data_IF_224749827734
#
_entry.id   IF_224749827734
#
_cell.length_a   1.000
_cell.length_b   1.000
_cell.length_c   1.000
_cell.angle_alpha   90.00
_cell.angle_beta   90.00
_cell.angle_gamma   90.00
#
_symmetry.space_group_name_H-M   'P 1'
#
loop_
_entity.id
_entity.type
_entity.pdbx_description
1 polymer ?
#
# COMPACT_ATOMS: atom_id res chain seq x y z
N UNK A 1 -22.05 2.31 21.57
CA UNK A 1 -21.41 2.80 20.77
C UNK A 1 -19.49 1.59 20.68
N UNK A 2 -18.86 1.51 19.89
CA UNK A 2 -17.47 0.83 19.92
C UNK A 2 -16.75 2.01 20.72
N UNK A 3 -15.76 1.39 21.35
CA UNK A 3 -14.61 2.14 21.83
C UNK A 3 -13.87 2.37 20.66
N UNK A 4 -12.40 3.82 20.82
CA UNK A 4 -11.59 3.64 19.73
C UNK A 4 -10.66 2.90 19.95
N UNK A 5 -10.23 1.71 21.04
CA UNK A 5 -9.70 0.39 21.01
C UNK A 5 -10.14 -0.46 20.08
N UNK A 6 -11.99 -0.21 20.09
CA UNK A 6 -12.36 -1.86 19.45
C UNK A 6 -12.48 -1.40 18.17
N UNK A 7 -12.67 0.19 17.32
CA UNK A 7 -12.08 0.77 16.31
C UNK A 7 -10.90 0.25 15.35
N UNK A 8 -9.56 0.74 16.47
CA UNK A 8 -8.31 -0.02 15.91
C UNK A 8 -8.19 -1.88 15.68
N UNK A 9 -8.64 -2.03 16.82
CA UNK A 9 -8.49 -3.83 16.67
C UNK A 9 -9.03 -4.39 15.62
N UNK A 10 -10.39 -3.89 15.23
CA UNK A 10 -11.39 -4.43 14.15
C UNK A 10 -11.14 -3.99 12.47
N UNK A 11 -10.28 -2.71 12.53
CA UNK A 11 -9.93 -2.19 11.28
C UNK A 11 -8.67 -3.13 11.15
N UNK A 12 -7.76 -3.70 12.07
CA UNK A 12 -6.61 -4.66 11.65
C UNK A 12 -7.03 -5.99 11.31
N UNK A 13 -8.53 -6.45 11.43
CA UNK A 13 -9.28 -7.77 11.34
C UNK A 13 -9.28 -7.56 9.47
N UNK A 14 -9.42 -6.64 8.82
CA UNK A 14 -9.92 -6.65 7.72
C UNK A 14 -8.82 -7.03 6.43
N UNK A 15 -9.87 -8.53 6.32
CA UNK A 15 -8.87 -8.66 4.76
C UNK A 15 -8.44 -8.29 3.53
N UNK A 16 -7.50 -7.81 2.94
CA UNK A 16 -7.38 -7.34 2.09
C UNK A 16 -7.13 -8.45 1.16
N UNK A 17 -7.13 -8.05 -0.41
CA UNK A 17 -7.18 -8.47 -1.55
C UNK A 17 -8.77 -9.96 -1.65
N UNK A 18 -9.64 -9.54 -0.35
CA UNK A 18 -10.76 -10.35 -0.33
C UNK A 18 -11.87 -10.67 -1.63
N UNK A 19 -11.29 -9.75 -2.52
CA UNK A 19 -12.08 -9.92 -4.10
C UNK A 19 -11.33 -11.24 -5.12
N UNK A 20 -10.00 -11.64 -4.43
CA UNK A 20 -9.15 -12.41 -5.72
C UNK A 20 -8.71 -13.43 -4.47
N UNK A 21 -8.32 -14.88 -5.38
CA UNK A 21 -8.37 -15.89 -4.41
C UNK A 21 -6.48 -15.65 -4.33
N UNK A 22 -6.31 -15.50 -2.67
CA UNK A 22 -4.34 -15.61 -2.48
C UNK A 22 -3.93 -16.41 -1.81
N UNK A 23 -3.20 -16.84 -2.20
CA UNK A 23 -2.15 -18.50 -0.84
C UNK A 23 -1.82 -17.99 0.55
N UNK A 24 -1.58 -16.96 0.85
CA UNK A 24 -1.59 -16.09 2.43
C UNK A 24 -2.74 -15.36 2.50
N UNK A 25 -2.96 -15.07 3.08
CA UNK A 25 -3.89 -13.98 3.97
C UNK A 25 -3.38 -12.76 4.73
N UNK A 26 -3.16 -11.79 4.16
CA UNK A 26 -3.40 -10.46 4.02
C UNK A 26 -4.12 -9.64 5.24
N UNK A 27 -3.91 -8.86 6.14
CA UNK A 27 -5.05 -8.03 7.02
C UNK A 27 -4.38 -6.79 6.87
N UNK A 28 -5.33 -5.65 6.87
CA UNK A 28 -4.76 -4.32 7.16
C UNK A 28 -4.15 -4.20 8.58
N UNK A 29 -4.28 -4.81 9.36
CA UNK A 29 -3.18 -5.00 10.61
C UNK A 29 -1.39 -5.03 10.19
N UNK A 30 -1.35 -6.64 9.23
CA UNK A 30 -0.32 -7.08 8.76
C UNK A 30 -0.20 -5.91 7.80
N UNK A 31 -0.77 -5.19 6.47
CA UNK A 31 0.07 -4.56 5.58
C UNK A 31 0.47 -3.05 7.06
N UNK A 32 -0.73 -2.55 7.41
CA UNK A 32 -0.28 -1.28 8.06
C UNK A 32 1.00 -1.09 8.85
N UNK A 33 1.71 -2.30 9.58
CA UNK A 33 2.88 -2.84 10.15
C UNK A 33 3.85 -2.33 9.00
N UNK A 34 3.55 -3.48 7.84
CA UNK A 34 4.54 -3.46 6.75
C UNK A 34 4.77 -1.86 6.07
N UNK A 35 3.64 -1.31 6.00
CA UNK A 35 3.57 0.43 5.61
C UNK A 35 4.46 0.95 6.45
N UNK A 36 4.87 0.81 7.67
CA UNK A 36 4.87 1.78 9.13
C UNK A 36 6.89 1.35 8.96
N UNK A 37 7.05 0.26 8.94
CA UNK A 37 8.23 -0.67 8.71
C UNK A 37 8.86 -0.16 7.64
N UNK A 38 8.22 -0.07 6.51
CA UNK A 38 9.14 0.39 4.98
C UNK A 38 9.26 1.96 5.20
N UNK A 39 8.26 2.62 5.62
CA UNK A 39 8.37 3.68 5.55
C UNK A 39 9.90 5.09 6.71
N UNK A 40 9.83 3.62 7.75
CA UNK A 40 11.13 3.69 8.95
C UNK A 40 12.46 3.48 7.86
N UNK A 41 12.32 2.57 6.65
CA UNK A 41 13.56 2.22 5.70
C UNK A 41 13.91 3.53 5.04
N UNK A 42 12.92 3.75 4.29
CA UNK A 42 12.85 5.42 3.34
C UNK A 42 13.31 6.05 4.36
N UNK A 43 12.73 6.39 5.30
CA UNK A 43 13.40 7.42 6.24
C UNK A 43 13.32 7.32 7.97
N UNK A 44 15.10 6.82 8.25
CA UNK A 44 15.23 7.01 9.07
C UNK A 44 14.78 7.61 10.39
N UNK A 45 14.43 9.02 9.91
CA UNK A 45 14.23 10.24 11.00
C UNK A 45 12.46 10.26 10.46
N UNK A 46 11.60 9.38 9.96
CA UNK A 46 10.80 9.24 9.99
C UNK A 46 9.33 10.13 11.16
N UNK A 47 8.53 11.29 10.73
CA UNK A 47 7.74 11.71 11.90
C UNK A 47 6.70 10.77 12.53
N UNK A 48 6.68 11.19 13.87
CA UNK A 48 5.92 10.62 14.51
C UNK A 48 4.42 10.38 13.89
N UNK A 49 4.33 11.87 13.38
CA UNK A 49 3.07 11.71 12.45
C UNK A 49 2.55 10.68 11.55
N UNK A 50 4.11 10.81 10.20
CA UNK A 50 4.51 9.69 9.17
C UNK A 50 3.63 8.08 9.66
N UNK A 51 4.53 7.38 11.24
CA UNK A 51 4.33 6.40 11.61
C UNK A 51 2.63 5.96 11.82
N UNK A 52 1.65 6.89 12.82
CA UNK A 52 0.32 7.03 13.19
C UNK A 52 0.00 7.39 11.69
N UNK A 53 0.31 7.69 10.93
CA UNK A 53 -0.67 7.72 9.41
C UNK A 53 -0.18 6.31 9.07
N UNK A 54 0.78 5.64 8.62
CA UNK A 54 1.03 4.53 8.27
C UNK A 54 0.63 3.23 8.88
N UNK A 55 0.12 3.63 10.26
CA UNK A 55 -0.33 2.38 11.01
C UNK A 55 -2.23 2.25 10.74
N UNK A 56 -2.56 3.79 10.57
CA UNK A 56 -4.01 3.84 10.85
C UNK A 56 -5.02 4.38 9.18
N UNK A 57 -3.76 4.46 8.37
CA UNK A 57 -4.52 4.79 6.69
C UNK A 57 -5.72 4.13 6.60
N UNK A 58 -5.88 2.36 6.58
CA UNK A 58 -6.85 1.73 6.48
C UNK A 58 -7.38 1.58 7.26
N UNK A 59 -7.40 1.60 8.53
CA UNK A 59 -8.45 1.18 9.52
C UNK A 59 -10.12 1.32 9.56
N UNK A 60 -10.31 2.49 8.74
CA UNK A 60 -11.59 2.44 8.96
C UNK A 60 -12.47 1.37 7.88
N UNK A 61 -11.68 0.88 6.75
CA UNK A 61 -12.17 -0.22 6.28
C UNK A 61 -13.18 -1.40 6.61
N UNK A 62 -12.88 -1.42 8.19
CA UNK A 62 -13.78 -2.28 8.68
C UNK A 62 -15.34 -1.83 8.56
N UNK A 63 -15.52 -0.50 8.49
CA UNK A 63 -17.08 -0.25 7.98
C UNK A 63 -17.19 -0.12 6.51
N UNK A 64 -16.36 0.52 5.81
CA UNK A 64 -16.37 0.64 4.09
C UNK A 64 -16.01 -0.47 3.31
N UNK A 65 -15.45 -1.55 4.02
CA UNK A 65 -14.57 -2.69 3.19
C UNK A 65 -12.66 -2.48 2.90
N UNK A 66 -12.72 -3.61 2.31
CA UNK A 66 -11.28 -2.80 1.40
C UNK A 66 -11.89 -3.11 0.05
N UNK A 67 -11.84 -1.69 -0.83
CA UNK A 67 -12.58 -1.38 -1.88
C UNK A 67 -11.34 -1.16 -2.92
N UNK A 68 -11.14 -1.92 -3.85
CA UNK A 68 -9.94 -1.94 -4.77
C UNK A 68 -9.63 -0.74 -5.11
N UNK A 69 -8.16 -0.11 -5.66
CA UNK A 69 -7.93 1.12 -5.55
C UNK A 69 -8.73 1.52 -7.10
N UNK A 70 -8.18 0.46 -7.98
CA UNK A 70 -8.67 0.57 -9.22
C UNK A 70 -10.20 1.10 -9.52
N UNK A 71 -11.10 0.32 -8.55
CA UNK A 71 -12.26 0.30 -8.89
C UNK A 71 -12.92 2.31 -8.15
N UNK A 72 -12.19 2.16 -6.73
CA UNK A 72 -12.64 3.97 -6.41
C UNK A 72 -12.19 4.66 -7.39
N UNK A 73 -10.92 4.48 -8.74
CA UNK A 73 -10.68 5.39 -9.78
C UNK A 73 -11.37 5.41 -10.78
N UNK A 74 -11.89 3.78 -10.81
CA UNK A 74 -12.80 3.48 -12.41
C UNK A 74 -14.20 4.78 -12.53
N UNK A 75 -14.72 4.39 -11.26
CA UNK A 75 -15.88 4.95 -10.97
C UNK A 75 -16.09 6.29 -10.26
N UNK A 76 -14.92 7.20 -9.91
CA UNK A 76 -14.57 8.64 -9.39
C UNK A 76 -15.19 9.07 -7.75
N UNK A 77 -15.16 7.30 -7.49
CA UNK A 77 -15.38 7.53 -5.95
C UNK A 77 -14.60 7.63 -4.88
N UNK A 78 -13.24 7.97 -5.42
CA UNK A 78 -12.11 8.36 -4.40
C UNK A 78 -12.36 9.08 -3.07
N UNK A 79 -13.00 10.16 -3.53
CA UNK A 79 -12.88 11.87 -2.84
C UNK A 79 -14.16 11.11 -1.80
N UNK A 80 -15.38 10.78 -2.45
CA UNK A 80 -16.55 9.83 -1.23
C UNK A 80 -15.81 9.15 -0.28
N UNK A 81 -15.47 8.13 -0.43
CA UNK A 81 -14.86 7.25 0.25
C UNK A 81 -13.99 7.37 1.35
N UNK A 82 -13.20 8.66 0.64
CA UNK A 82 -12.20 9.65 2.11
C UNK A 82 -12.84 10.09 2.91
N UNK A 83 -14.02 11.04 2.61
CA UNK A 83 -14.83 11.88 3.15
C UNK A 83 -15.27 10.78 4.24
N UNK A 84 -16.03 9.60 3.86
CA UNK A 84 -16.64 8.63 4.76
C UNK A 84 -15.57 7.84 5.64
N UNK A 85 -13.96 7.58 5.59
CA UNK A 85 -13.28 7.14 6.57
C UNK A 85 -13.08 8.30 7.17
N UNK A 86 -12.75 9.51 7.14
CA UNK A 86 -12.54 10.47 7.61
C UNK A 86 -13.16 10.77 8.43
N UNK A 87 -14.73 10.83 9.01
CA UNK A 87 -15.40 10.53 9.29
C UNK A 87 -16.05 9.75 10.08
N UNK A 88 -16.08 8.57 10.06
CA UNK A 88 -15.58 6.95 10.70
C UNK A 88 -14.21 7.85 11.62
N UNK A 89 -13.13 7.60 11.56
CA UNK A 89 -12.12 8.05 12.30
C UNK A 89 -12.02 8.89 13.50
N UNK A 90 -13.25 10.34 12.85
CA UNK A 90 -13.08 11.30 13.54
C UNK A 90 -14.63 10.64 14.70
N UNK A 91 -15.49 10.14 14.16
CA UNK A 91 -16.44 9.65 15.01
C UNK A 91 -16.04 8.53 15.86
N UNK A 92 -14.83 7.59 15.77
CA UNK A 92 -14.14 6.88 16.76
C UNK A 92 -12.93 7.61 17.38
N UNK A 93 -13.06 9.13 17.91
CA UNK A 93 -12.10 10.06 18.40
C UNK A 93 -10.56 9.60 18.17
N UNK A 94 -10.44 9.45 16.61
CA UNK A 94 -9.16 9.68 16.27
C UNK A 94 -8.89 10.58 15.06
N UNK A 95 -7.90 11.08 15.14
CA UNK A 95 -7.63 12.57 14.56
C UNK A 95 -6.57 11.85 13.48
N UNK A 96 -6.49 12.00 12.25
CA UNK A 96 -5.87 11.88 11.23
C UNK A 96 -4.62 12.75 11.23
N UNK A 97 -3.10 12.68 11.17
CA UNK A 97 -2.49 13.64 11.63
C UNK A 97 -2.31 14.36 9.93
N UNK A 98 -2.28 15.91 9.58
CA UNK A 98 -1.62 16.41 8.77
C UNK A 98 -0.07 16.25 8.55
N UNK A 99 0.14 16.12 7.51
CA UNK A 99 1.21 15.24 7.00
C UNK A 99 2.29 16.78 6.16
N UNK A 100 3.41 16.76 6.40
CA UNK A 100 4.42 16.86 5.19
C UNK A 100 4.30 17.07 3.88
N UNK A 101 4.90 17.18 2.96
CA UNK A 101 4.44 16.92 1.28
C UNK A 101 5.15 15.66 1.39
N UNK A 102 6.58 15.91 2.51
CA UNK A 102 7.52 14.88 2.42
C UNK A 102 7.09 13.23 3.13
N UNK A 103 6.42 13.76 4.16
CA UNK A 103 5.41 12.32 4.58
C UNK A 103 4.27 11.94 3.79
N UNK A 104 3.79 12.74 3.05
CA UNK A 104 2.75 12.12 2.29
C UNK A 104 3.30 11.30 0.92
N UNK A 105 4.38 11.42 0.27
CA UNK A 105 5.43 11.10 -0.53
C UNK A 105 5.82 9.68 -0.04
N UNK A 106 6.29 9.57 1.10
CA UNK A 106 6.95 8.37 1.51
C UNK A 106 6.12 7.41 2.00
N UNK A 107 4.77 8.30 2.31
CA UNK A 107 3.56 7.17 2.83
C UNK A 107 3.37 6.12 1.66
N UNK A 108 2.88 7.50 1.01
CA UNK A 108 2.34 6.74 -0.78
C UNK A 108 3.39 5.58 -1.18
N UNK A 109 4.32 6.00 -0.82
CA UNK A 109 5.38 5.35 -1.57
C UNK A 109 5.74 3.56 -0.40
N UNK A 110 5.65 3.86 0.42
CA UNK A 110 5.86 2.57 1.30
C UNK A 110 4.33 1.69 1.02
N UNK A 111 3.08 1.78 1.43
CA UNK A 111 2.25 1.78 0.84
C UNK A 111 1.93 0.91 -0.39
N UNK A 112 2.26 1.57 -1.55
CA UNK A 112 2.44 0.65 -2.90
C UNK A 112 3.78 -0.40 -2.42
N UNK A 113 4.99 0.07 -2.12
CA UNK A 113 5.94 -1.00 -2.08
C UNK A 113 5.47 -2.14 -0.97
N UNK A 114 4.80 -2.03 0.18
CA UNK A 114 4.00 -3.28 0.93
C UNK A 114 2.78 -3.90 -0.24
N UNK A 115 2.24 -3.56 -0.82
CA UNK A 115 1.19 -4.15 -1.62
C UNK A 115 2.06 -4.53 -2.39
N UNK A 116 3.09 -4.61 -3.31
CA UNK A 116 3.93 -5.21 -4.37
C UNK A 116 4.58 -6.16 -3.87
N UNK A 117 5.03 -6.24 -2.95
CA UNK A 117 5.72 -7.09 -2.22
C UNK A 117 5.11 -8.58 -1.54
N UNK A 118 3.53 -8.23 -1.34
CA UNK A 118 2.68 -9.41 -1.51
C UNK A 118 2.42 -9.70 -2.59
N UNK A 119 2.34 -9.19 -3.72
CA UNK A 119 2.46 -9.74 -5.08
C UNK A 119 3.15 -10.71 -5.07
N UNK A 120 4.82 -10.10 -4.77
CA UNK A 120 5.78 -11.09 -5.01
C UNK A 120 5.75 -12.28 -4.45
N UNK A 121 5.36 -12.48 -3.12
CA UNK A 121 5.38 -13.23 -2.07
C UNK A 121 4.37 -14.37 -3.08
N UNK A 122 3.07 -14.10 -3.32
CA UNK A 122 2.17 -14.84 -4.07
C UNK A 122 2.47 -15.28 -5.40
N UNK A 123 3.54 -14.75 -5.95
CA UNK A 123 3.95 -15.29 -7.07
C UNK A 123 4.77 -16.57 -6.98
N UNK A 124 5.65 -16.10 -5.82
CA UNK A 124 6.51 -17.10 -5.62
C UNK A 124 6.04 -18.63 -5.02
N UNK A 125 4.84 -17.83 -4.21
CA UNK A 125 3.78 -19.19 -4.11
C UNK A 125 2.94 -19.94 -4.98
N UNK A 126 3.16 -19.50 -6.31
CA UNK A 126 2.95 -20.11 -7.78
C UNK A 126 1.28 -19.42 -8.03
N UNK A 127 0.63 -18.48 -7.73
CA UNK A 127 0.00 -17.49 -7.63
C UNK A 127 -0.17 -16.44 -8.44
N UNK A 128 -0.09 -17.28 -10.01
CA UNK A 128 0.55 -16.17 -11.21
C UNK A 128 -0.74 -15.21 -11.48
N UNK A 129 -1.70 -15.34 -10.84
CA UNK A 129 -2.86 -14.68 -11.05
C UNK A 129 -2.75 -12.94 -10.44
N UNK A 130 -1.40 -13.20 -9.24
CA UNK A 130 -1.17 -11.75 -9.00
C UNK A 130 0.09 -10.79 -9.67
N UNK A 131 0.15 -11.53 -11.09
CA UNK A 131 1.23 -10.89 -11.89
C UNK A 131 0.61 -9.74 -12.51
N UNK A 132 -0.42 -9.48 -12.97
CA UNK A 132 -1.07 -8.12 -13.41
C UNK A 132 -1.61 -7.51 -11.91
N UNK A 133 -1.86 -7.70 -11.31
CA UNK A 133 -2.20 -6.99 -9.95
C UNK A 133 -0.31 -6.39 -9.77
N UNK A 134 0.78 -6.79 -9.60
CA UNK A 134 1.74 -6.35 -9.50
C UNK A 134 1.79 -5.19 -10.50
N UNK A 135 1.96 -5.73 -12.04
CA UNK A 135 1.93 -4.82 -12.90
C UNK A 135 1.22 -3.54 -12.52
N UNK A 136 0.05 -3.24 -11.75
CA UNK A 136 -0.86 -2.29 -11.61
C UNK A 136 -0.05 -1.28 -10.63
N UNK A 137 0.17 -2.16 -9.51
CA UNK A 137 1.23 -1.43 -8.44
C UNK A 137 2.48 -0.71 -9.01
N UNK A 138 3.27 -1.09 -9.93
CA UNK A 138 4.20 -0.81 -10.67
C UNK A 138 4.40 0.60 -11.07
N UNK A 139 2.98 0.19 -12.49
CA UNK A 139 2.71 1.49 -13.31
C UNK A 139 2.25 2.22 -12.72
N UNK A 140 1.27 2.47 -11.16
CA UNK A 140 0.89 3.48 -10.61
C UNK A 140 2.18 4.56 -10.21
N UNK A 141 3.00 3.18 -9.01
CA UNK A 141 4.35 3.93 -8.62
C UNK A 141 4.97 4.86 -9.73
N UNK A 142 5.80 4.42 -10.70
CA UNK A 142 6.17 4.95 -11.49
C UNK A 142 5.53 6.15 -12.29
N UNK A 143 3.92 6.65 -12.38
CA UNK A 143 3.32 7.49 -12.98
C UNK A 143 3.01 8.19 -11.82
N UNK A 144 3.01 8.07 -10.94
CA UNK A 144 2.56 9.30 -9.69
C UNK A 144 3.76 9.41 -8.24
N UNK A 145 4.23 8.43 -8.36
CA UNK A 145 4.97 8.64 -7.22
C UNK A 145 6.83 8.27 -6.67
N UNK A 146 7.51 8.07 -8.12
CA UNK A 146 8.60 7.47 -8.29
C UNK A 146 9.65 8.62 -8.36
N UNK A 147 8.89 9.92 -8.49
CA UNK A 147 9.96 11.16 -9.26
C UNK A 147 10.94 11.32 -8.81
N UNK A 148 12.34 10.48 -8.78
CA UNK A 148 13.89 10.17 -8.19
C UNK A 148 13.79 9.63 -7.19
N UNK A 149 12.87 8.87 -7.04
CA UNK A 149 12.95 7.23 -5.84
C UNK A 149 12.71 5.97 -6.34
N UNK A 150 12.87 5.79 -7.93
CA UNK A 150 12.67 4.68 -7.82
C UNK A 150 13.71 3.38 -7.63
N UNK A 151 14.94 3.89 -7.49
CA UNK A 151 15.71 3.46 -6.79
C UNK A 151 15.31 2.57 -5.69
N UNK A 152 14.64 2.97 -4.83
CA UNK A 152 14.69 2.36 -3.23
C UNK A 152 13.19 1.65 -3.54
N UNK A 153 12.49 2.19 -4.31
CA UNK A 153 11.19 0.78 -4.40
C UNK A 153 12.37 -0.45 -4.95
N UNK A 154 12.90 0.09 -6.14
CA UNK A 154 13.54 -1.56 -6.54
C UNK A 154 14.29 -2.07 -5.42
N UNK A 155 14.96 -1.11 -4.93
CA UNK A 155 15.96 -2.47 -3.60
C UNK A 155 15.19 -3.03 -2.28
N UNK A 156 14.06 -2.35 -2.14
CA UNK A 156 12.32 -2.99 -1.32
C UNK A 156 12.43 -4.42 -2.03
N UNK A 157 12.09 -3.85 -3.36
CA UNK A 157 10.95 -5.60 -3.81
C UNK A 157 12.13 -6.06 -3.77
N UNK A 158 13.29 -6.14 -5.00
CA UNK A 158 15.20 -7.11 -4.90
C UNK A 158 15.17 -7.44 -3.06
N UNK A 159 15.43 -6.95 -2.35
CA UNK A 159 15.76 -7.56 -0.91
C UNK A 159 14.61 -8.44 -0.58
N UNK A 160 13.42 -8.33 -0.67
CA UNK A 160 12.11 -9.35 -0.34
C UNK A 160 12.08 -10.25 -1.45
N UNK A 161 12.07 -10.27 -2.38
CA UNK A 161 12.09 -11.49 -3.32
C UNK A 161 13.55 -12.38 -3.75
N UNK A 162 13.33 -13.74 -3.17
CA UNK A 162 14.66 -14.13 -3.04
C UNK A 162 14.77 -15.07 -4.31
N UNK A 163 13.41 -14.88 -5.50
CA UNK A 163 13.24 -15.95 -5.87
C UNK A 163 12.44 -15.76 -7.16
N UNK A 164 11.56 -15.02 -7.39
CA UNK A 164 10.96 -13.74 -8.60
C UNK A 164 12.18 -14.27 -9.62
N UNK A 165 11.80 -15.09 -10.67
CA UNK A 165 12.88 -14.06 -11.72
C UNK A 165 13.67 -12.75 -11.67
N UNK A 166 14.42 -12.48 -11.07
CA UNK A 166 14.70 -11.06 -10.73
C UNK A 166 14.74 -10.45 -11.99
N UNK A 167 15.10 -11.02 -13.00
CA UNK A 167 15.94 -10.72 -14.20
C UNK A 167 14.44 -10.34 -14.81
N UNK A 168 13.67 -11.11 -14.87
CA UNK A 168 11.99 -10.85 -15.13
C UNK A 168 11.37 -9.30 -14.68
N UNK A 169 11.30 -9.35 -13.16
CA UNK A 169 11.30 -8.08 -12.88
C UNK A 169 11.56 -7.27 -13.39
N UNK A 170 12.83 -6.81 -13.11
CA UNK A 170 14.11 -5.75 -13.52
C UNK A 170 13.71 -5.23 -15.02
N UNK A 171 13.45 -6.58 -16.09
CA UNK A 171 13.31 -6.63 -17.62
C UNK A 171 11.79 -5.44 -17.63
N UNK A 172 10.80 -5.96 -16.40
CA UNK A 172 9.60 -5.00 -16.75
C UNK A 172 9.70 -3.22 -16.14
N UNK A 173 10.93 -3.30 -15.24
CA UNK A 173 11.10 -1.98 -14.83
C UNK A 173 11.62 -1.71 -15.70
N UNK A 174 12.94 -1.94 -16.24
CA UNK A 174 13.76 -1.41 -17.77
C UNK A 174 12.85 -1.36 -18.79
N UNK A 175 11.52 -1.85 -19.22
CA UNK A 175 10.78 -1.61 -19.88
C UNK A 175 10.16 -0.73 -19.57
N UNK A 176 9.70 -0.64 -18.53
CA UNK A 176 8.73 0.40 -18.24
C UNK A 176 9.51 1.70 -18.01
N UNK A 177 10.45 2.21 -17.89
CA UNK A 177 12.03 2.95 -18.33
C UNK A 177 12.24 3.57 -18.97
N UNK A 178 12.22 3.00 -20.59
CA UNK A 178 12.73 2.91 -21.99
C UNK A 178 11.46 3.30 -22.66
N UNK A 179 10.54 2.69 -22.54
CA UNK A 179 8.89 2.70 -23.18
C UNK A 179 8.74 4.86 -23.07
N UNK A 180 9.39 5.63 -21.62
CA UNK A 180 8.99 6.70 -21.70
C UNK A 180 10.45 8.34 -22.23
N UNK A 181 11.14 7.47 -22.50
CA UNK A 181 12.39 8.17 -23.73
C UNK A 181 12.31 8.24 -25.07
N UNK A 182 11.17 7.73 -25.16
CA UNK A 182 10.75 7.64 -26.62
C UNK A 182 9.56 8.70 -27.04
#
# INVERSE_FOLDING_TARGET
>A
MKTTLDFLLDGAQVRRFHTRATVATETVGHHSHGVATIALLLDPDASRDLIIAALYHDLSEHVTGDIPSPMKREYGISAQISDIEEKLMLQAGIIFPTLSEKDQRTLKLADIAHGAIFCCQELELGNLKMRNILDTYLSYAYDKVLVGREQQLFSLIEEMSNDVDQQELLNLLEDMINDREQ
#
